data_IF_416292583567
#
_entry.id   IF_416292583567
#
_cell.length_a   1.000
_cell.length_b   1.000
_cell.length_c   1.000
_cell.angle_alpha   90.00
_cell.angle_beta   90.00
_cell.angle_gamma   90.00
#
_symmetry.space_group_name_H-M   'P 1'
#
loop_
_entity.id
_entity.type
_entity.pdbx_description
1 polymer ?
#
# COMPACT_ATOMS: atom_id res chain seq x y z
N UNK A 1 -9.53 -15.17 27.66
CA UNK A 1 -10.13 -16.46 28.62
C UNK A 1 -9.41 -17.20 27.52
N UNK A 2 -8.33 -18.17 28.47
CA UNK A 2 -7.55 -19.18 27.06
C UNK A 2 -8.21 -20.51 27.28
N UNK A 3 -8.44 -20.82 26.26
CA UNK A 3 -8.61 -22.24 26.00
C UNK A 3 -7.26 -23.64 25.77
N UNK A 4 -7.23 -23.74 27.27
CA UNK A 4 -6.36 -24.73 26.99
C UNK A 4 -6.79 -26.54 25.97
N UNK A 5 -7.14 -26.48 25.14
CA UNK A 5 -7.21 -27.92 24.19
C UNK A 5 -6.35 -28.96 25.12
N UNK A 6 -7.11 -30.15 24.71
CA UNK A 6 -6.77 -31.93 25.41
C UNK A 6 -5.06 -31.72 24.76
N UNK A 7 -4.38 -32.48 25.45
CA UNK A 7 -2.82 -32.96 25.41
C UNK A 7 -2.96 -34.10 24.68
N UNK A 8 -2.48 -34.06 23.34
CA UNK A 8 -2.36 -35.62 22.37
C UNK A 8 -1.30 -35.84 22.31
N UNK A 9 -0.89 -37.07 22.61
CA UNK A 9 0.31 -38.23 23.12
C UNK A 9 1.93 -37.99 22.56
N UNK A 10 1.89 -36.32 21.98
CA UNK A 10 3.53 -35.92 21.34
C UNK A 10 3.96 -34.37 21.13
N UNK A 11 3.20 -33.90 22.72
CA UNK A 11 4.11 -33.11 23.20
C UNK A 11 4.50 -32.05 22.13
N UNK A 12 3.55 -31.65 20.87
CA UNK A 12 3.61 -30.38 20.24
C UNK A 12 2.09 -29.40 20.85
N UNK A 13 2.30 -28.11 21.74
CA UNK A 13 1.40 -27.39 21.67
C UNK A 13 1.47 -26.51 20.35
N UNK A 14 0.60 -27.23 19.43
CA UNK A 14 0.16 -25.78 18.53
C UNK A 14 -0.36 -25.08 19.65
N UNK A 15 0.02 -23.76 19.32
CA UNK A 15 -0.30 -22.51 19.27
C UNK A 15 -1.48 -22.27 18.22
N UNK A 16 -2.45 -22.87 18.21
CA UNK A 16 -3.68 -22.28 16.71
C UNK A 16 -3.82 -20.80 17.24
N UNK A 17 -3.26 -19.79 16.74
CA UNK A 17 -3.81 -18.60 16.43
C UNK A 17 -5.17 -18.31 16.56
N UNK A 18 -5.91 -17.90 17.34
CA UNK A 18 -7.22 -18.12 17.54
C UNK A 18 -7.64 -16.07 16.76
N UNK A 19 -8.09 -16.57 15.33
CA UNK A 19 -8.92 -16.08 14.93
C UNK A 19 -9.82 -14.31 15.53
N UNK A 20 -9.60 -14.67 17.01
CA UNK A 20 -9.86 -13.56 17.24
C UNK A 20 -9.36 -12.49 17.69
N UNK A 21 -7.58 -12.73 18.05
CA UNK A 21 -6.80 -11.97 18.64
C UNK A 21 -6.72 -10.55 17.89
N UNK A 22 -6.75 -10.21 16.65
CA UNK A 22 -6.30 -8.92 15.95
C UNK A 22 -7.59 -8.34 15.96
N UNK A 23 -9.25 -8.60 16.09
CA UNK A 23 -10.17 -8.33 16.56
C UNK A 23 -10.20 -7.50 17.94
N UNK A 24 -9.56 -8.70 18.79
CA UNK A 24 -9.55 -7.60 20.53
C UNK A 24 -8.52 -6.97 20.58
N UNK A 25 -7.19 -7.03 19.76
CA UNK A 25 -6.32 -5.99 19.55
C UNK A 25 -6.66 -4.63 18.80
N UNK A 26 -7.67 -4.82 18.02
CA UNK A 26 -7.97 -3.58 16.88
C UNK A 26 -9.02 -2.52 17.54
N UNK A 27 -10.22 -3.75 18.53
CA UNK A 27 -11.01 -2.82 19.13
C UNK A 27 -10.39 -1.92 20.27
N UNK A 28 -9.57 -2.76 21.25
CA UNK A 28 -8.59 -2.18 22.19
C UNK A 28 -7.83 -0.82 21.69
N UNK A 29 -7.86 -1.02 20.63
CA UNK A 29 -6.72 0.23 20.18
C UNK A 29 -7.55 1.07 19.52
N UNK A 30 -8.94 0.89 18.90
CA UNK A 30 -10.08 1.47 18.75
C UNK A 30 -11.01 2.27 19.90
N UNK A 31 -10.57 1.97 21.21
CA UNK A 31 -11.21 2.15 22.11
C UNK A 31 -10.47 3.22 23.46
N UNK A 32 -8.79 2.79 22.75
CA UNK A 32 -7.75 3.77 23.18
C UNK A 32 -8.08 4.94 22.47
N UNK A 33 -8.13 4.81 20.94
CA UNK A 33 -7.78 6.30 19.83
C UNK A 33 -8.94 7.00 20.40
N UNK A 34 -10.60 6.44 20.67
CA UNK A 34 -11.71 6.95 20.65
C UNK A 34 -11.74 7.52 22.43
N UNK A 35 -10.76 7.46 23.43
CA UNK A 35 -10.25 8.27 24.59
C UNK A 35 -10.35 9.34 24.32
N UNK A 36 -10.55 10.34 25.03
CA UNK A 36 -10.26 12.01 24.99
C UNK A 36 -8.78 12.07 25.82
N UNK A 37 -8.67 11.26 26.79
CA UNK A 37 -6.96 11.05 27.12
C UNK A 37 -6.14 10.82 26.58
N UNK A 38 -6.33 10.15 25.46
CA UNK A 38 -5.44 9.17 24.33
C UNK A 38 -5.46 10.52 23.40
N UNK A 39 -5.95 11.26 23.08
CA UNK A 39 -5.74 12.38 22.40
C UNK A 39 -4.57 13.49 23.27
N UNK A 40 -5.00 13.59 24.54
CA UNK A 40 -4.54 15.00 25.49
C UNK A 40 -3.34 14.04 26.25
N UNK A 41 -3.10 12.63 26.07
CA UNK A 41 -1.67 11.96 26.58
C UNK A 41 -0.85 11.06 25.66
N UNK A 42 -0.31 11.75 24.84
CA UNK A 42 1.18 11.63 24.33
C UNK A 42 1.37 10.23 24.11
N UNK A 43 0.42 9.07 23.97
CA UNK A 43 1.41 7.49 23.74
C UNK A 43 1.35 6.84 22.92
N UNK A 44 1.12 7.63 21.91
CA UNK A 44 1.94 7.37 20.34
C UNK A 44 2.86 8.44 20.42
N UNK A 45 3.34 9.61 20.93
CA UNK A 45 4.19 10.11 20.64
C UNK A 45 5.76 10.05 20.79
N UNK A 46 5.86 9.83 19.85
CA UNK A 46 7.76 9.27 19.07
C UNK A 46 7.46 7.82 18.72
N UNK A 47 6.75 7.26 18.67
CA UNK A 47 6.13 6.15 17.79
C UNK A 47 5.05 5.80 17.35
N UNK A 48 4.82 6.78 16.69
CA UNK A 48 3.96 6.83 15.24
C UNK A 48 3.87 5.95 14.28
N UNK A 49 5.16 5.88 13.63
CA UNK A 49 5.33 5.33 13.14
C UNK A 49 5.93 3.53 13.16
N UNK A 50 5.88 3.21 14.19
CA UNK A 50 6.00 2.06 14.88
C UNK A 50 4.38 1.30 15.14
N UNK A 51 3.72 2.36 15.64
CA UNK A 51 2.40 2.49 15.79
C UNK A 51 1.31 1.72 14.28
N UNK A 52 2.07 2.53 13.19
CA UNK A 52 1.18 2.53 12.14
C UNK A 52 1.40 0.77 11.38
N UNK A 53 3.19 0.63 11.44
CA UNK A 53 3.53 -0.53 10.78
C UNK A 53 2.83 -1.64 12.01
N UNK A 54 2.55 -1.32 13.33
CA UNK A 54 2.12 -2.80 13.52
C UNK A 54 0.53 -2.94 13.27
N UNK A 55 -0.28 -1.50 12.99
CA UNK A 55 -1.58 -1.21 12.29
C UNK A 55 -1.42 -1.91 10.91
N UNK A 56 -0.42 -2.20 10.13
CA UNK A 56 -0.31 -2.51 8.88
C UNK A 56 -0.24 -3.86 8.86
N UNK A 57 0.24 -4.40 9.84
CA UNK A 57 0.74 -5.46 10.67
C UNK A 57 -0.81 -6.33 10.26
N UNK A 58 -1.64 -5.66 10.92
CA UNK A 58 -3.15 -6.21 11.51
C UNK A 58 -3.93 -6.17 10.06
N UNK A 59 -3.80 -5.37 9.01
CA UNK A 59 -4.71 -5.06 8.23
C UNK A 59 -3.93 -6.06 7.19
N UNK A 60 -2.43 -6.36 7.38
CA UNK A 60 -2.53 -7.86 6.62
C UNK A 60 -2.77 -9.23 6.98
N UNK A 61 -3.22 -9.26 8.19
CA UNK A 61 -3.54 -10.61 8.54
C UNK A 61 -5.09 -10.89 8.63
N UNK A 62 -5.93 -9.31 8.43
CA UNK A 62 -7.27 -9.95 8.24
C UNK A 62 -7.85 -11.02 7.40
N UNK A 63 -8.89 -12.12 8.16
CA UNK A 63 -9.13 -12.62 7.08
C UNK A 63 -10.40 -12.24 6.26
N UNK A 64 -10.87 -12.94 5.47
CA UNK A 64 -11.98 -11.96 4.64
C UNK A 64 -13.25 -12.80 5.46
N UNK A 65 -13.40 -13.54 5.89
CA UNK A 65 -15.02 -13.48 7.13
C UNK A 65 -14.92 -12.51 8.66
N UNK A 66 -13.86 -12.17 8.78
CA UNK A 66 -14.03 -10.91 9.16
C UNK A 66 -14.68 -9.70 9.20
N UNK A 67 -15.63 -9.10 10.02
CA UNK A 67 -16.34 -7.59 9.43
C UNK A 67 -15.42 -6.77 8.83
N UNK A 68 -15.94 -6.13 8.41
CA UNK A 68 -15.84 -4.70 7.38
C UNK A 68 -15.04 -3.59 8.35
N UNK A 69 -16.02 -3.65 8.98
CA UNK A 69 -15.34 -2.65 9.94
C UNK A 69 -14.58 -2.28 10.76
N UNK A 70 -13.55 -3.71 10.89
CA UNK A 70 -11.98 -3.98 11.61
C UNK A 70 -11.19 -3.48 10.35
N UNK A 71 -11.16 -3.67 9.45
CA UNK A 71 -10.47 -3.14 8.48
C UNK A 71 -10.60 -1.64 8.24
N UNK A 72 -12.02 -1.36 8.20
CA UNK A 72 -12.10 0.23 7.97
C UNK A 72 -11.47 0.82 9.45
N UNK A 73 -11.47 0.50 10.59
CA UNK A 73 -10.89 1.25 11.70
C UNK A 73 -9.92 0.97 11.68
N UNK A 74 -9.26 -0.38 11.31
CA UNK A 74 -7.69 -0.63 11.79
C UNK A 74 -7.42 0.79 10.75
N UNK A 75 -7.52 0.92 8.94
CA UNK A 75 -6.94 1.55 8.28
C UNK A 75 -6.99 2.88 9.11
N UNK A 76 -8.61 3.62 9.26
CA UNK A 76 -8.25 5.10 9.90
C UNK A 76 -7.41 5.41 11.71
N UNK A 77 -7.53 4.05 12.13
CA UNK A 77 -6.53 4.57 13.33
C UNK A 77 -4.96 3.86 12.20
N UNK A 78 -4.70 3.72 11.87
CA UNK A 78 -3.29 3.86 11.20
C UNK A 78 -2.93 5.17 10.41
N UNK A 79 -4.18 5.88 9.63
CA UNK A 79 -4.03 7.19 9.37
C UNK A 79 -3.73 7.73 10.45
N UNK A 80 -4.08 7.75 11.44
CA UNK A 80 -4.03 8.93 12.46
C UNK A 80 -2.98 8.74 12.99
N UNK A 81 -1.85 7.80 13.22
CA UNK A 81 -0.78 7.27 13.24
C UNK A 81 -0.05 8.32 12.41
N UNK A 82 0.21 8.02 11.06
CA UNK A 82 0.67 8.50 10.20
C UNK A 82 0.38 10.10 10.03
N UNK A 83 -0.73 10.58 10.30
CA UNK A 83 -0.92 11.93 10.32
C UNK A 83 -0.14 12.60 11.49
N UNK A 84 -0.20 11.86 12.83
CA UNK A 84 0.53 12.94 13.72
C UNK A 84 1.96 12.57 13.67
N UNK A 85 2.59 11.26 13.07
CA UNK A 85 4.32 11.33 12.98
C UNK A 85 4.44 12.94 11.69
N UNK A 86 3.58 12.84 10.87
CA UNK A 86 3.94 14.22 9.68
C UNK A 86 4.05 15.42 10.48
N UNK A 87 2.82 15.69 11.14
CA UNK A 87 2.62 17.23 12.22
C UNK A 87 3.70 17.37 12.81
N UNK A 88 4.49 16.24 13.60
CA UNK A 88 5.36 16.16 14.52
C UNK A 88 6.65 16.61 13.34
N UNK A 89 6.45 15.83 12.45
CA UNK A 89 7.77 16.57 11.48
C UNK A 89 7.62 17.10 11.13
N UNK A 90 6.54 18.66 11.01
CA UNK A 90 6.14 19.79 10.59
C UNK A 90 6.72 20.35 11.76
N UNK A 91 7.00 19.98 12.83
CA UNK A 91 6.92 21.19 13.81
C UNK A 91 8.77 21.02 13.63
N UNK A 92 9.46 20.28 12.85
CA UNK A 92 10.86 20.77 12.47
C UNK A 92 10.96 21.44 12.05
N UNK A 93 12.31 22.55 11.95
CA UNK A 93 13.15 22.94 10.60
C UNK A 93 13.43 22.03 9.96
N UNK A 94 13.50 22.53 8.13
CA UNK A 94 13.49 21.28 7.48
C UNK A 94 15.18 21.54 6.93
N UNK A 95 15.60 22.31 7.66
CA UNK A 95 17.36 22.79 7.56
C UNK A 95 17.78 21.13 8.39
N UNK A 96 17.48 21.13 9.29
CA UNK A 96 17.87 20.33 10.71
C UNK A 96 18.41 18.78 10.09
N UNK A 97 19.37 18.14 10.41
CA UNK A 97 19.66 16.84 10.21
C UNK A 97 18.48 15.81 10.62
N UNK A 98 18.24 16.17 12.07
CA UNK A 98 17.26 15.56 12.70
C UNK A 98 15.35 15.58 11.46
N UNK A 99 15.18 16.41 10.99
CA UNK A 99 13.94 16.64 10.08
C UNK A 99 14.48 15.84 8.40
N UNK A 100 15.52 16.04 8.06
CA UNK A 100 15.81 15.15 6.86
C UNK A 100 15.78 13.54 7.35
N UNK A 101 16.54 13.14 8.75
CA UNK A 101 16.65 11.86 9.36
C UNK A 101 15.55 11.19 9.42
N UNK A 102 14.52 11.89 9.77
CA UNK A 102 12.72 11.22 10.03
C UNK A 102 12.07 11.64 8.75
N UNK A 103 12.38 12.30 8.05
CA UNK A 103 11.75 12.44 6.66
C UNK A 103 12.05 11.69 6.02
N UNK A 104 13.25 11.14 5.37
CA UNK A 104 13.60 10.13 4.79
C UNK A 104 12.99 8.75 5.42
N UNK A 105 13.12 8.57 7.01
CA UNK A 105 12.50 7.22 7.44
C UNK A 105 11.24 7.18 7.13
N UNK A 106 10.20 8.41 7.29
CA UNK A 106 9.05 8.36 7.04
C UNK A 106 9.09 7.64 5.64
N UNK A 107 9.38 8.50 4.46
CA UNK A 107 8.81 8.56 3.43
C UNK A 107 9.65 7.07 2.61
N UNK A 108 10.71 6.56 2.84
CA UNK A 108 11.24 5.15 2.53
C UNK A 108 10.13 4.21 2.99
N UNK A 109 9.69 4.13 4.05
CA UNK A 109 8.71 3.27 4.69
C UNK A 109 7.12 3.32 4.02
N UNK A 110 6.66 4.26 3.59
CA UNK A 110 5.67 4.68 3.36
C UNK A 110 5.35 4.21 1.97
N UNK A 111 6.62 4.58 1.08
CA UNK A 111 6.89 4.29 0.02
C UNK A 111 6.70 2.84 -0.30
N UNK A 112 7.88 2.01 0.44
CA UNK A 112 7.55 0.69 0.73
C UNK A 112 6.16 0.49 0.75
N UNK A 113 5.28 0.80 1.45
CA UNK A 113 3.99 0.09 1.48
C UNK A 113 3.26 0.16 0.57
N UNK A 114 3.21 1.19 -0.87
CA UNK A 114 2.75 1.15 -1.61
C UNK A 114 2.65 0.01 -2.53
N UNK A 115 3.76 -1.31 -2.55
CA UNK A 115 4.07 -2.12 -2.65
C UNK A 115 3.18 -2.92 -2.25
N UNK A 116 2.75 -3.16 -1.31
CA UNK A 116 1.74 -3.95 -0.68
C UNK A 116 0.68 -4.73 -0.99
N UNK A 117 0.73 -6.09 -1.21
CA UNK A 117 -0.36 -6.61 -1.52
C UNK A 117 -1.99 -6.71 -1.55
N UNK A 118 -1.82 -5.63 -0.37
CA UNK A 118 -3.06 -5.75 0.63
C UNK A 118 -3.26 -4.13 0.14
N UNK A 119 -4.81 -3.70 -0.16
CA UNK A 119 -5.24 -2.87 -0.86
C UNK A 119 -5.46 -1.26 0.45
N UNK A 120 -5.97 -2.13 1.49
CA UNK A 120 -5.91 -1.12 2.53
C UNK A 120 -4.76 -0.41 3.62
N UNK A 121 -3.87 -1.13 3.29
CA UNK A 121 -2.44 -0.49 3.57
C UNK A 121 -1.52 0.12 2.41
N UNK A 122 -1.93 0.55 1.48
CA UNK A 122 -1.72 1.29 -0.22
C UNK A 122 -2.25 2.31 0.33
N UNK A 123 -3.66 2.17 0.64
CA UNK A 123 -4.43 3.14 0.89
C UNK A 123 -3.65 4.39 1.53
N UNK A 124 -3.34 3.45 3.02
CA UNK A 124 -3.13 4.26 4.39
C UNK A 124 -1.78 5.00 3.47
N UNK A 125 -0.68 4.27 3.12
CA UNK A 125 0.47 4.85 2.80
C UNK A 125 0.45 6.06 1.88
N UNK A 126 -0.66 5.81 0.78
CA UNK A 126 -0.72 6.92 -0.42
C UNK A 126 -1.40 8.21 0.48
N UNK A 127 -2.41 7.94 1.34
CA UNK A 127 -3.15 9.13 1.91
C UNK A 127 -2.14 10.03 2.81
N UNK A 128 -1.62 9.48 3.39
CA UNK A 128 -0.46 9.68 4.54
C UNK A 128 1.04 10.15 3.29
N UNK A 129 1.00 10.20 2.30
CA UNK A 129 2.09 10.91 1.49
C UNK A 129 1.09 11.87 1.16
N UNK A 130 -0.04 11.79 0.97
CA UNK A 130 -0.65 13.18 0.14
C UNK A 130 -0.73 14.33 1.25
N UNK A 131 -1.02 13.90 2.26
CA UNK A 131 -1.03 14.65 4.05
C UNK A 131 0.49 15.28 3.77
N UNK A 132 1.46 14.25 3.91
CA UNK A 132 2.67 14.95 3.75
C UNK A 132 3.11 16.21 2.59
N UNK A 133 2.52 15.79 1.66
CA UNK A 133 2.65 16.44 0.50
C UNK A 133 2.14 17.82 0.75
N UNK A 134 0.97 18.12 1.63
CA UNK A 134 -0.09 19.27 1.64
C UNK A 134 0.89 20.11 2.18
N UNK A 135 1.42 19.23 3.68
CA UNK A 135 2.21 20.16 4.57
C UNK A 135 3.61 20.71 3.66
N UNK A 136 4.01 20.03 3.10
CA UNK A 136 5.00 20.57 2.54
C UNK A 136 5.02 21.21 1.14
N UNK A 137 4.20 21.39 0.95
CA UNK A 137 3.68 22.48 -0.45
C UNK A 137 3.94 21.57 -2.13
N UNK A 138 4.08 20.56 -2.25
CA UNK A 138 4.54 19.67 -2.97
C UNK A 138 3.64 18.83 -4.03
N UNK A 139 3.54 18.07 -4.81
CA UNK A 139 3.52 17.03 -5.78
C UNK A 139 3.56 16.00 -4.88
N UNK A 140 2.72 14.99 -4.34
CA UNK A 140 2.59 13.68 -3.91
C UNK A 140 4.02 12.71 -4.60
N UNK A 141 3.65 12.94 -6.25
CA UNK A 141 4.73 12.09 -7.37
C UNK A 141 6.44 13.29 -6.95
N UNK A 142 6.23 14.06 -6.76
CA UNK A 142 7.54 14.48 -6.40
C UNK A 142 8.66 14.55 -5.04
N UNK A 143 7.42 13.45 -3.85
CA UNK A 143 7.73 13.12 -3.19
C UNK A 143 8.66 11.52 -3.19
N UNK A 144 7.56 10.79 -3.87
CA UNK A 144 7.73 9.59 -4.27
C UNK A 144 8.75 9.29 -5.41
N UNK A 145 8.87 10.16 -5.82
CA UNK A 145 9.97 9.52 -7.14
C UNK A 145 11.23 9.15 -6.86
N UNK A 146 11.77 9.99 -6.02
CA UNK A 146 13.13 9.93 -5.34
C UNK A 146 13.83 8.56 -4.63
N UNK A 147 12.34 8.06 -4.39
CA UNK A 147 12.14 6.41 -3.63
C UNK A 147 11.44 5.46 -4.66
N UNK A 148 10.93 5.75 -5.76
CA UNK A 148 10.37 4.58 -6.50
C UNK A 148 10.72 3.43 -6.55
N UNK A 149 12.37 3.03 -6.42
CA UNK A 149 12.60 1.88 -6.49
C UNK A 149 12.14 0.85 -5.56
N UNK A 150 11.71 1.49 -4.23
CA UNK A 150 11.10 0.63 -3.00
C UNK A 150 9.70 0.10 -3.71
N UNK A 151 9.27 0.49 -4.62
CA UNK A 151 7.84 0.46 -5.08
C UNK A 151 8.04 -0.90 -6.25
N UNK A 152 9.15 0.12 -7.63
CA UNK A 152 9.31 -0.84 -8.69
C UNK A 152 10.35 -2.03 -8.86
N UNK A 153 11.04 -1.81 -8.06
CA UNK A 153 12.30 -2.94 -8.05
C UNK A 153 12.19 -4.38 -8.09
N UNK A 154 11.17 -4.80 -7.01
CA UNK A 154 10.82 -6.06 -7.26
C UNK A 154 9.71 -6.44 -8.46
N UNK A 155 8.80 -5.69 -8.65
CA UNK A 155 7.47 -6.27 -9.69
C UNK A 155 8.17 -5.56 -10.85
N UNK A 156 9.02 -4.73 -11.21
CA UNK A 156 9.78 -4.81 -12.68
C UNK A 156 10.62 -5.68 -12.80
N UNK A 157 11.46 -6.24 -12.14
CA UNK A 157 12.93 -7.33 -12.25
C UNK A 157 12.30 -8.35 -11.86
N UNK A 158 11.01 -8.80 -11.35
CA UNK A 158 10.72 -10.46 -11.63
C UNK A 158 9.70 -10.92 -12.53
N UNK A 159 9.93 -11.98 -13.38
CA UNK A 159 8.81 -12.48 -14.12
C UNK A 159 7.58 -12.67 -13.43
N UNK A 160 6.47 -12.29 -14.07
CA UNK A 160 5.60 -12.51 -13.36
C UNK A 160 5.01 -14.17 -13.50
N UNK A 161 5.39 -14.68 -14.45
CA UNK A 161 5.19 -16.05 -14.91
C UNK A 161 5.76 -17.14 -13.88
N UNK A 162 6.83 -16.65 -13.15
CA UNK A 162 7.40 -17.29 -12.06
C UNK A 162 7.33 -17.13 -10.60
N UNK A 163 5.99 -16.09 -10.47
CA UNK A 163 5.86 -16.04 -9.35
C UNK A 163 4.22 -17.01 -9.17
N UNK A 164 3.77 -17.48 -7.66
CA UNK A 164 2.67 -17.79 -7.50
C UNK A 164 1.69 -17.13 -7.80
N UNK A 165 0.24 -17.46 -7.95
CA UNK A 165 -0.73 -17.17 -8.53
C UNK A 165 -0.99 -15.92 -7.87
N UNK A 166 -1.02 -15.92 -6.29
CA UNK A 166 -1.76 -14.77 -5.22
C UNK A 166 -0.19 -13.98 -5.37
N UNK A 167 0.57 -13.96 -5.39
CA UNK A 167 1.64 -12.95 -6.06
C UNK A 167 1.33 -12.31 -6.94
N UNK A 168 1.00 -13.13 -8.54
CA UNK A 168 1.02 -12.36 -9.42
C UNK A 168 -0.15 -11.22 -9.33
N UNK A 169 -1.64 -11.75 -8.61
CA UNK A 169 -2.41 -10.91 -8.49
C UNK A 169 -2.39 -9.93 -7.77
N UNK A 170 -1.40 -10.02 -6.51
CA UNK A 170 -1.00 -8.82 -6.10
C UNK A 170 -0.37 -7.87 -6.59
N UNK A 171 0.60 -7.86 -7.39
CA UNK A 171 1.38 -7.58 -8.14
C UNK A 171 0.47 -6.42 -9.15
N UNK A 172 -0.33 -7.31 -9.64
CA UNK A 172 -1.58 -6.43 -10.53
C UNK A 172 -1.94 -5.30 -9.80
N UNK A 173 -2.62 -6.05 -8.74
CA UNK A 173 -3.43 -4.94 -7.98
C UNK A 173 -2.70 -3.78 -7.14
N UNK A 174 -1.35 -3.79 -7.13
CA UNK A 174 -0.62 -3.03 -7.12
C UNK A 174 -0.44 -2.09 -8.41
N UNK A 175 0.35 -2.40 -9.01
CA UNK A 175 0.47 -1.91 -10.50
C UNK A 175 -0.83 -1.08 -11.01
N UNK A 176 -1.89 -1.58 -10.95
CA UNK A 176 -3.25 -0.97 -11.06
C UNK A 176 -3.68 0.27 -10.50
N UNK A 177 -3.15 0.03 -8.98
CA UNK A 177 -3.52 0.93 -7.59
C UNK A 177 -2.41 2.31 -8.41
N UNK A 178 -0.88 2.16 -8.82
CA UNK A 178 -0.10 3.08 -8.59
C UNK A 178 -0.40 4.14 -10.41
N UNK A 179 -0.85 3.25 -10.90
CA UNK A 179 -1.84 3.97 -12.35
C UNK A 179 -2.89 4.60 -12.34
N UNK A 180 -3.14 4.31 -11.44
CA UNK A 180 -4.24 5.22 -10.58
C UNK A 180 -4.42 6.27 -9.87
N UNK A 181 -2.86 6.85 -9.56
CA UNK A 181 -2.42 7.56 -9.27
C UNK A 181 -2.51 9.03 -10.08
N UNK A 182 -2.58 10.33 -10.19
CA UNK A 182 -3.26 11.32 -10.57
C UNK A 182 -1.77 11.96 -11.20
N UNK A 183 -0.55 11.06 -11.20
CA UNK A 183 0.49 11.23 -11.48
C UNK A 183 1.17 10.01 -11.54
N UNK A 184 1.15 9.42 -12.80
CA UNK A 184 1.66 7.91 -12.51
C UNK A 184 3.47 7.76 -12.93
N UNK A 185 4.02 8.41 -11.57
CA UNK A 185 5.33 8.00 -11.47
C UNK A 185 6.50 7.18 -12.22
N UNK A 186 5.13 6.12 -13.39
CA UNK A 186 5.74 5.02 -14.02
C UNK A 186 6.35 5.37 -15.06
N UNK A 187 6.52 6.47 -15.92
CA UNK A 187 7.29 6.87 -17.36
C UNK A 187 8.27 6.51 -17.14
N UNK A 188 9.44 6.55 -16.45
CA UNK A 188 11.05 6.22 -16.87
C UNK A 188 11.08 4.97 -16.87
N UNK A 189 9.95 4.32 -16.43
CA UNK A 189 10.17 2.40 -16.47
C UNK A 189 9.32 2.08 -17.94
N UNK A 190 8.98 2.79 -18.57
CA UNK A 190 7.56 2.58 -19.44
C UNK A 190 7.76 1.31 -20.28
N UNK A 191 8.90 0.89 -20.34
CA UNK A 191 9.43 -0.52 -21.39
C UNK A 191 9.11 -1.41 -20.16
N UNK A 192 9.55 -1.81 -18.94
CA UNK A 192 9.30 -2.61 -18.38
C UNK A 192 7.81 -2.98 -17.94
N UNK A 193 7.05 -1.53 -17.47
CA UNK A 193 6.06 -1.71 -17.55
C UNK A 193 5.30 -2.59 -18.17
N UNK A 194 5.64 -1.95 -19.75
CA UNK A 194 4.88 -2.82 -20.15
C UNK A 194 4.94 -4.13 -21.02
N UNK A 195 6.09 -4.62 -20.72
CA UNK A 195 6.80 -6.11 -20.57
C UNK A 195 5.95 -6.69 -19.76
N UNK A 196 6.19 -5.77 -18.37
CA UNK A 196 5.04 -6.73 -17.32
C UNK A 196 3.38 -6.75 -17.69
N UNK A 197 3.16 -5.87 -18.03
CA UNK A 197 1.48 -5.78 -18.83
C UNK A 197 1.46 -6.05 -20.11
N UNK A 198 2.16 -6.52 -20.54
CA UNK A 198 2.02 -7.82 -21.70
C UNK A 198 2.13 -9.46 -21.30
N UNK A 199 3.01 -9.72 -20.04
CA UNK A 199 3.39 -10.99 -19.32
C UNK A 199 2.07 -10.94 -18.34
N UNK A 200 1.27 -9.93 -17.97
CA UNK A 200 -0.29 -9.82 -17.29
C UNK A 200 -1.18 -10.21 -18.04
N UNK A 201 -1.20 -9.90 -19.81
CA UNK A 201 -2.21 -9.93 -21.03
C UNK A 201 -2.24 -11.66 -20.86
N UNK A 202 -0.86 -12.17 -20.89
CA UNK A 202 -0.52 -13.50 -21.81
C UNK A 202 -0.21 -14.13 -20.68
N UNK A 203 -0.58 -13.95 -19.28
CA UNK A 203 -1.26 -14.92 -18.81
C UNK A 203 -2.76 -14.93 -18.19
N UNK A 204 -3.28 -13.91 -18.14
CA UNK A 204 -4.88 -14.26 -18.43
C UNK A 204 -5.21 -14.84 -19.53
N UNK A 205 -4.73 -15.00 -20.72
CA UNK A 205 -5.25 -15.63 -22.03
C UNK A 205 -4.55 -17.21 -21.80
N UNK A 206 -3.79 -17.28 -20.73
CA UNK A 206 -3.22 -18.99 -20.97
C UNK A 206 -3.41 -19.55 -19.03
N UNK A 207 -3.84 -18.58 -18.38
CA UNK A 207 -3.82 -19.23 -16.94
C UNK A 207 -4.72 -18.49 -16.01
N UNK A 208 -5.33 -17.41 -16.17
CA UNK A 208 -6.36 -16.84 -15.33
C UNK A 208 -7.78 -17.68 -15.20
N UNK A 209 -8.12 -18.18 -14.09
CA UNK A 209 -9.54 -18.59 -13.87
C UNK A 209 -10.51 -17.63 -14.41
N UNK A 210 -11.53 -17.95 -14.97
CA UNK A 210 -12.91 -16.87 -15.42
C UNK A 210 -13.18 -16.37 -14.40
N UNK A 211 -13.57 -16.67 -13.15
CA UNK A 211 -13.99 -16.10 -12.07
C UNK A 211 -12.98 -14.90 -11.87
N UNK A 212 -11.45 -15.02 -12.11
CA UNK A 212 -10.81 -13.86 -11.29
C UNK A 212 -10.79 -12.70 -12.44
N UNK A 213 -10.98 -12.66 -13.16
CA UNK A 213 -11.67 -12.02 -14.92
C UNK A 213 -12.63 -11.13 -13.96
N UNK A 214 -14.03 -12.01 -13.96
CA UNK A 214 -15.05 -11.46 -13.62
C UNK A 214 -15.31 -10.59 -12.37
N UNK A 215 -14.09 -10.87 -11.57
CA UNK A 215 -14.04 -10.61 -9.95
C UNK A 215 -13.39 -8.93 -10.17
N UNK A 216 -12.46 -9.26 -11.39
CA UNK A 216 -11.49 -8.06 -11.03
C UNK A 216 -11.52 -7.43 -12.89
N UNK A 217 -12.71 -7.32 -13.23
CA UNK A 217 -12.72 -6.71 -14.51
C UNK A 217 -12.46 -4.78 -14.48
N UNK A 218 -12.48 -4.78 -13.07
CA UNK A 218 -12.43 -3.03 -13.05
C UNK A 218 -10.98 -3.02 -13.43
N UNK A 219 -10.24 -3.56 -13.04
CA UNK A 219 -8.62 -3.62 -12.96
C UNK A 219 -8.24 -4.07 -14.69
N UNK A 220 -9.09 -4.91 -15.13
CA UNK A 220 -8.56 -5.55 -16.71
C UNK A 220 -9.24 -4.15 -17.89
N UNK A 221 -10.19 -3.59 -17.22
CA UNK A 221 -10.77 -2.11 -18.01
C UNK A 221 -9.86 -1.04 -17.34
N UNK A 222 -9.52 -0.54 -16.51
CA UNK A 222 -8.46 0.14 -15.79
C UNK A 222 -7.08 0.17 -17.11
N UNK A 223 -6.49 -1.31 -16.60
CA UNK A 223 -4.97 -1.64 -17.88
C UNK A 223 -5.21 -1.34 -19.13
N UNK A 224 -6.46 -1.44 -19.82
CA UNK A 224 -6.64 -1.50 -21.34
C UNK A 224 -7.37 0.11 -21.92
N UNK A 225 -7.55 0.70 -20.40
CA UNK A 225 -7.67 2.15 -20.91
C UNK A 225 -6.30 2.92 -20.99
N UNK A 226 -5.27 2.43 -19.69
CA UNK A 226 -4.31 3.12 -19.66
C UNK A 226 -3.53 2.77 -21.04
N UNK A 227 -3.32 1.34 -21.74
CA UNK A 227 -2.72 1.00 -22.91
C UNK A 227 -3.33 1.78 -23.89
N UNK A 228 -4.60 1.94 -23.79
CA UNK A 228 -5.55 3.06 -24.92
C UNK A 228 -4.89 4.27 -25.10
N UNK A 229 -4.82 5.08 -23.76
CA UNK A 229 -4.35 6.14 -23.69
C UNK A 229 -2.87 6.84 -24.14
N UNK A 230 -1.79 5.52 -24.35
CA UNK A 230 -0.53 5.81 -24.30
C UNK A 230 -0.20 6.24 -25.48
N UNK A 231 -1.05 5.11 -26.46
CA UNK A 231 -0.75 4.76 -28.10
C UNK A 231 -2.04 6.52 -28.55
N UNK A 232 -3.26 6.53 -27.79
CA UNK A 232 -3.54 8.22 -28.64
C UNK A 232 -2.62 9.01 -28.34
N UNK A 233 -1.44 9.35 -27.13
CA UNK A 233 -0.85 10.27 -27.13
C UNK A 233 0.01 10.77 -28.03
N UNK A 234 0.51 9.44 -28.89
CA UNK A 234 2.00 9.47 -29.89
C UNK A 234 1.28 9.77 -31.35
N UNK A 235 0.19 10.51 -31.08
CA UNK A 235 -0.55 10.57 -32.51
C UNK A 235 -0.51 11.95 -32.96
N UNK A 236 -0.60 13.04 -31.74
CA UNK A 236 -0.65 14.46 -31.87
C UNK A 236 1.09 15.24 -31.86
N UNK A 237 1.84 14.47 -32.89
CA UNK A 237 2.75 15.56 -32.85
C UNK A 237 3.68 15.07 -34.19
N UNK A 238 3.80 16.63 -35.07
CA UNK A 238 4.14 16.17 -36.39
C UNK A 238 3.56 16.09 -38.15
N UNK A 239 2.96 17.38 -38.18
CA UNK A 239 2.10 17.36 -39.85
C UNK A 239 2.65 18.76 -39.52
N UNK A 240 3.43 19.88 -39.32
CA UNK A 240 3.78 21.36 -40.01
C UNK A 240 4.84 21.51 -40.47
N UNK A 241 5.41 21.22 -41.61
CA UNK A 241 6.48 21.55 -42.09
C UNK A 241 6.10 21.52 -43.87
N UNK A 242 5.50 22.69 -43.96
CA UNK A 242 5.32 23.37 -45.57
C UNK A 242 6.52 24.36 -45.54
N UNK A 243 7.18 24.19 -46.37
CA UNK A 243 7.83 25.18 -47.03
C UNK A 243 6.87 26.43 -48.27
#
# INVERSE_FOLDING_TARGET
MLYVGEKNARGVVALGVSSKFPLVGTRVFQALLAHPDAQERSWPAGRELETCIALNTVLKSVQPDQAESVTTHTREAALVCVKSAIDQLAQLDNTTPQFKQRFDMIIVHWTAELASGFAPVREVAYDGIKYLAQRLVRKPHAIILPHHQYVLGDILVLALRTLSVTTRVENLGVMTFLLSLEQAFMHENGNELLRVLHEAIGLADAAVDPQWIGRHADVVDALIELWRSEFSSTGQSTTSCRP
#
